data_IF_528658363737
#
_entry.id   IF_528658363737
#
_cell.length_a   1.000
_cell.length_b   1.000
_cell.length_c   1.000
_cell.angle_alpha   90.00
_cell.angle_beta   90.00
_cell.angle_gamma   90.00
#
_symmetry.space_group_name_H-M   'P 1'
#
loop_
_entity.id
_entity.type
_entity.pdbx_description
1 polymer ?
#
# COMPACT_ATOMS: atom_id res chain seq x y z
N UNK A 1 15.71 15.95 -38.35
CA UNK A 1 15.22 16.11 -37.30
C UNK A 1 16.27 14.88 -36.95
N UNK A 2 17.18 14.87 -35.74
CA UNK A 2 18.12 13.83 -35.59
C UNK A 2 17.06 12.73 -34.95
N UNK A 3 17.47 11.49 -35.36
CA UNK A 3 16.75 10.54 -34.66
C UNK A 3 16.98 9.97 -33.41
N UNK A 4 17.99 9.90 -33.00
CA UNK A 4 18.70 10.11 -31.49
C UNK A 4 18.18 11.21 -30.26
N UNK A 5 17.88 12.74 -30.70
CA UNK A 5 17.24 13.35 -29.46
C UNK A 5 15.91 13.03 -29.76
N UNK A 6 14.91 12.61 -29.89
CA UNK A 6 13.34 12.02 -29.95
C UNK A 6 13.47 10.62 -28.83
N UNK A 7 14.77 9.84 -28.83
CA UNK A 7 14.89 8.74 -28.30
C UNK A 7 15.18 9.46 -26.45
N UNK A 8 16.49 10.09 -26.26
CA UNK A 8 16.58 10.27 -25.12
C UNK A 8 15.38 11.22 -24.64
N UNK A 9 14.82 11.96 -25.06
CA UNK A 9 13.58 12.94 -24.83
C UNK A 9 12.28 11.58 -24.03
N UNK A 10 12.13 10.48 -25.09
CA UNK A 10 10.94 9.27 -24.93
C UNK A 10 11.31 8.90 -23.67
N UNK A 11 13.23 8.46 -24.24
CA UNK A 11 13.16 7.37 -22.29
C UNK A 11 13.11 8.43 -21.22
N UNK A 12 13.56 9.80 -21.20
CA UNK A 12 13.39 10.42 -20.15
C UNK A 12 12.21 10.83 -19.44
N UNK A 13 11.45 10.87 -20.94
CA UNK A 13 9.90 11.06 -20.43
C UNK A 13 8.80 9.50 -19.76
N UNK A 14 9.43 8.66 -20.23
CA UNK A 14 9.18 7.18 -19.62
C UNK A 14 9.60 7.29 -18.20
N UNK A 15 10.87 7.43 -17.95
CA UNK A 15 11.71 7.49 -16.28
C UNK A 15 10.89 8.22 -15.32
N UNK A 16 10.55 9.80 -16.23
CA UNK A 16 9.74 10.44 -15.26
C UNK A 16 8.46 9.69 -14.79
N UNK A 17 7.63 9.88 -16.30
CA UNK A 17 6.74 9.24 -15.34
C UNK A 17 5.95 8.29 -14.57
N UNK A 18 6.96 7.23 -14.44
CA UNK A 18 7.61 5.71 -13.65
C UNK A 18 7.42 6.08 -12.52
N UNK A 19 8.16 7.50 -12.08
CA UNK A 19 8.48 7.75 -10.85
C UNK A 19 7.66 8.28 -10.16
N UNK A 20 7.14 9.17 -11.07
CA UNK A 20 5.66 10.12 -10.81
C UNK A 20 4.78 9.39 -10.29
N UNK A 21 4.02 8.27 -11.24
CA UNK A 21 2.98 7.33 -11.05
C UNK A 21 3.43 6.24 -10.28
N UNK A 22 4.48 5.83 -9.14
CA UNK A 22 4.83 5.10 -8.12
C UNK A 22 4.41 5.84 -6.84
N UNK A 23 4.95 7.75 -7.01
CA UNK A 23 4.89 8.70 -5.90
C UNK A 23 3.08 8.45 -5.91
N UNK A 24 2.53 8.65 -6.74
CA UNK A 24 0.82 9.26 -6.73
C UNK A 24 0.01 7.59 -6.20
N UNK A 25 1.20 6.38 -6.54
CA UNK A 25 0.21 4.89 -6.23
C UNK A 25 0.23 4.87 -4.49
N UNK A 26 1.67 5.72 -3.93
CA UNK A 26 1.86 5.07 -2.58
C UNK A 26 0.79 6.25 -1.19
N UNK A 27 0.60 7.27 -2.28
CA UNK A 27 -0.18 8.45 -1.52
C UNK A 27 -1.75 8.31 -1.48
N UNK A 28 -2.06 7.24 -2.57
CA UNK A 28 -3.71 7.02 -2.93
C UNK A 28 -3.65 5.80 -1.58
N UNK A 29 -2.78 5.31 -1.74
CA UNK A 29 -2.89 4.04 -0.90
C UNK A 29 -3.00 4.16 0.58
N UNK A 30 -2.10 5.10 0.94
CA UNK A 30 -2.46 6.22 2.12
C UNK A 30 -3.42 6.88 2.74
N UNK A 31 -4.05 7.94 1.51
CA UNK A 31 -5.12 8.07 2.09
C UNK A 31 -6.35 6.79 1.94
N UNK A 32 -6.72 6.08 1.45
CA UNK A 32 -6.86 4.64 1.60
C UNK A 32 -6.77 4.74 3.18
N UNK A 33 -5.42 3.95 2.90
CA UNK A 33 -5.54 2.89 4.20
C UNK A 33 -6.16 4.07 5.95
N UNK A 34 -5.65 5.95 5.73
CA UNK A 34 -6.30 6.41 6.54
C UNK A 34 -7.91 6.59 6.92
N UNK A 35 -8.74 6.55 5.65
CA UNK A 35 -9.98 6.85 5.27
C UNK A 35 -10.77 5.62 6.10
N UNK A 36 -9.89 4.14 5.57
CA UNK A 36 -10.76 2.94 6.25
C UNK A 36 -10.75 2.71 7.52
N UNK A 37 -9.28 3.41 8.33
CA UNK A 37 -9.43 3.22 9.78
C UNK A 37 -10.23 3.91 10.51
N UNK A 38 -9.96 5.09 10.14
CA UNK A 38 -10.64 6.34 10.68
C UNK A 38 -12.59 6.25 10.60
N UNK A 39 -12.88 5.45 9.27
CA UNK A 39 -14.50 5.53 8.58
C UNK A 39 -14.84 4.03 9.12
N UNK A 40 -14.11 3.14 8.88
CA UNK A 40 -14.57 1.73 8.61
C UNK A 40 -14.28 0.66 9.86
N UNK A 41 -12.64 1.20 9.84
CA UNK A 41 -12.44 0.05 11.28
C UNK A 41 -11.77 1.53 12.22
N UNK A 42 -12.84 1.78 12.34
CA UNK A 42 -12.20 2.81 13.90
C UNK A 42 -11.26 2.47 15.28
N UNK A 43 -11.71 0.40 15.36
CA UNK A 43 -11.05 -0.10 16.09
C UNK A 43 -9.50 -0.12 15.85
N UNK A 44 -9.32 0.02 14.67
CA UNK A 44 -7.46 -0.26 14.18
C UNK A 44 -6.73 1.26 14.57
N UNK A 45 -7.82 2.27 14.48
CA UNK A 45 -7.16 3.69 14.88
C UNK A 45 -6.79 4.45 16.50
N UNK A 46 -7.44 3.07 17.07
CA UNK A 46 -6.13 3.01 18.71
C UNK A 46 -5.36 3.53 18.48
N UNK A 47 -4.70 4.70 19.23
CA UNK A 47 -3.51 4.43 19.64
C UNK A 47 -2.36 3.26 20.46
N UNK A 48 -1.89 3.00 19.94
CA UNK A 48 -0.37 1.90 20.72
C UNK A 48 0.60 2.70 21.50
N UNK A 49 0.51 2.14 22.75
CA UNK A 49 1.39 2.39 23.70
C UNK A 49 1.93 1.16 23.96
N UNK A 50 3.25 1.22 23.65
CA UNK A 50 4.73 0.19 24.88
C UNK A 50 4.55 0.38 25.87
N UNK A 51 3.66 -0.66 26.95
CA UNK A 51 3.72 -0.41 28.48
C UNK A 51 4.60 -1.35 28.76
N UNK A 52 6.04 -1.19 29.67
CA UNK A 52 6.69 -1.78 30.05
C UNK A 52 6.53 -2.29 31.51
N UNK A 53 6.05 -3.57 31.91
CA UNK A 53 5.97 -3.61 33.22
C UNK A 53 7.58 -4.24 33.73
N UNK A 54 7.72 -3.25 35.30
CA UNK A 54 9.25 -3.39 35.87
C UNK A 54 8.27 -3.85 37.32
N UNK A 55 8.67 -5.08 37.24
CA UNK A 55 8.45 -6.44 38.82
C UNK A 55 8.99 -5.57 39.94
N UNK A 56 9.84 -4.76 39.68
CA UNK A 56 10.54 -3.86 40.83
C UNK A 56 10.13 -2.85 41.20
N UNK A 57 9.02 -1.99 40.43
CA UNK A 57 7.90 -0.88 41.08
C UNK A 57 6.86 -1.14 40.85
N UNK A 58 6.40 -2.10 40.21
CA UNK A 58 4.65 -1.40 40.05
C UNK A 58 4.35 -3.65 40.58
N UNK A 59 2.91 -3.93 41.84
CA UNK A 59 2.76 -4.50 41.95
C UNK A 59 2.09 -5.75 40.52
N UNK A 60 2.35 -7.08 41.04
CA UNK A 60 2.15 -8.37 40.08
C UNK A 60 0.71 -7.84 39.67
N UNK A 61 -0.46 -7.63 40.51
CA UNK A 61 -1.87 -7.00 39.71
C UNK A 61 -1.84 -5.81 38.58
N UNK A 62 -0.65 -4.88 39.11
CA UNK A 62 -0.56 -3.75 37.78
C UNK A 62 -0.28 -4.43 36.74
N UNK A 63 0.82 -4.98 36.96
CA UNK A 63 1.54 -5.89 35.49
C UNK A 63 0.21 -6.84 34.78
N UNK A 64 -0.36 -7.39 35.58
CA UNK A 64 -1.23 -8.43 34.79
C UNK A 64 -2.80 -7.41 34.45
N UNK A 65 -2.92 -6.35 34.83
CA UNK A 65 -3.24 -5.26 33.83
C UNK A 65 -3.00 -4.78 32.27
N UNK A 66 -1.53 -4.42 32.87
CA UNK A 66 -0.62 -4.43 31.52
C UNK A 66 -0.85 -5.25 30.82
N UNK A 67 -0.62 -6.71 30.72
CA UNK A 67 -0.75 -7.76 29.94
C UNK A 67 -1.87 -8.00 29.33
N UNK A 68 -3.26 -7.60 29.98
CA UNK A 68 -4.21 -7.35 28.85
C UNK A 68 -4.40 -6.34 27.88
N UNK A 69 -3.54 -5.01 28.13
CA UNK A 69 -3.78 -4.17 27.14
C UNK A 69 -2.53 -4.24 26.56
N UNK A 70 -1.36 -5.20 26.41
CA UNK A 70 -0.86 -5.56 25.47
C UNK A 70 -1.53 -6.22 24.54
N UNK A 71 -2.49 -7.58 24.90
CA UNK A 71 -2.99 -8.16 23.76
C UNK A 71 -3.84 -7.01 23.12
N UNK A 72 -4.89 -6.50 23.35
CA UNK A 72 -5.79 -5.23 22.94
C UNK A 72 -4.74 -4.66 21.45
N UNK A 73 -3.65 -3.89 22.13
CA UNK A 73 -2.80 -3.01 20.93
C UNK A 73 -1.95 -4.10 20.29
N UNK A 74 -1.84 -5.42 20.42
CA UNK A 74 -1.46 -6.79 19.79
C UNK A 74 -2.58 -6.82 18.31
N UNK A 75 -3.77 -6.70 18.70
CA UNK A 75 -5.03 -7.02 17.96
C UNK A 75 -5.27 -5.35 17.14
N UNK A 76 -4.77 -4.38 18.06
CA UNK A 76 -5.05 -3.06 17.06
C UNK A 76 -3.77 -3.38 15.74
N UNK A 77 -2.63 -3.82 15.90
CA UNK A 77 -1.85 -3.95 15.35
C UNK A 77 -1.96 -4.38 13.86
N UNK A 78 -2.76 -5.57 14.16
CA UNK A 78 -2.89 -6.87 13.34
C UNK A 78 -3.93 -5.68 12.13
N UNK A 79 -5.07 -5.36 13.08
CA UNK A 79 -5.92 -4.78 12.30
C UNK A 79 -5.60 -3.37 10.96
N UNK A 80 -4.65 -2.99 11.50
CA UNK A 80 -3.89 -1.87 11.17
C UNK A 80 -3.14 -2.22 9.75
N UNK A 81 -2.15 -3.41 9.94
CA UNK A 81 -1.22 -3.75 8.56
C UNK A 81 -2.33 -4.59 7.93
N UNK A 82 -3.61 -5.11 8.40
CA UNK A 82 -4.88 -5.43 7.61
C UNK A 82 -5.29 -4.47 6.79
N UNK A 83 -5.24 -3.25 6.91
CA UNK A 83 -5.99 -2.12 6.43
C UNK A 83 -5.07 -1.25 5.30
N UNK A 84 -3.88 -1.19 5.62
CA UNK A 84 -2.63 -1.04 5.04
C UNK A 84 -3.01 -2.05 3.52
N UNK A 85 -2.76 -3.43 4.06
CA UNK A 85 -2.66 -4.30 2.77
C UNK A 85 -3.44 -4.35 1.44
N UNK A 86 -5.00 -3.96 2.55
CA UNK A 86 -6.48 -3.49 1.62
C UNK A 86 -6.05 -2.54 0.71
N UNK A 87 -5.48 -1.40 1.35
CA UNK A 87 -5.57 -0.10 0.75
C UNK A 87 -4.80 -0.16 -0.58
N UNK A 88 -3.40 -1.25 -0.52
CA UNK A 88 -2.66 -1.69 -1.47
C UNK A 88 -3.18 -2.07 -2.27
N UNK A 89 -3.88 -3.19 -2.37
CA UNK A 89 -4.58 -4.69 -3.24
C UNK A 89 -5.78 -3.63 -3.48
N UNK A 90 -6.56 -2.50 -3.05
CA UNK A 90 -7.38 -2.15 -4.02
C UNK A 90 -6.79 -1.02 -4.90
N UNK A 91 -5.52 -0.30 -4.82
CA UNK A 91 -4.97 0.37 -5.69
C UNK A 91 -4.38 -0.26 -7.22
N UNK A 92 -3.42 -1.80 -6.26
CA UNK A 92 -2.60 -2.01 -7.32
C UNK A 92 -3.52 -3.39 -8.18
N UNK A 93 -4.88 -3.89 -7.97
CA UNK A 93 -5.39 -4.54 -8.76
C UNK A 93 -6.59 -3.80 -10.14
N UNK A 94 -6.47 -2.45 -10.05
CA UNK A 94 -6.99 -1.94 -11.03
C UNK A 94 -6.05 -1.38 -11.91
N UNK A 95 -4.49 -1.30 -11.05
CA UNK A 95 -3.75 -0.81 -12.28
C UNK A 95 -2.90 -2.22 -13.36
N UNK A 96 -3.34 -3.01 -12.53
CA UNK A 96 -2.83 -4.42 -12.78
C UNK A 96 -3.65 -4.97 -13.61
N UNK A 97 -4.72 -4.72 -13.46
CA UNK A 97 -5.88 -5.25 -14.43
C UNK A 97 -5.59 -4.40 -15.66
N UNK A 98 -5.67 -3.06 -15.87
CA UNK A 98 -5.41 -2.05 -16.67
C UNK A 98 -3.63 -2.42 -17.70
N UNK A 99 -2.85 -2.96 -17.08
CA UNK A 99 -1.71 -2.68 -17.29
C UNK A 99 -1.76 -4.07 -18.20
N UNK A 100 -2.39 -5.50 -18.14
CA UNK A 100 -2.53 -6.95 -18.39
C UNK A 100 -3.70 -6.59 -19.40
N UNK A 101 -4.58 -5.45 -19.39
CA UNK A 101 -5.51 -5.17 -20.70
C UNK A 101 -4.65 -4.57 -21.67
N UNK A 102 -3.79 -3.76 -21.49
CA UNK A 102 -3.39 -2.72 -22.52
C UNK A 102 -1.86 -3.94 -23.15
N UNK A 103 -1.02 -4.61 -22.84
CA UNK A 103 -0.56 -5.46 -22.96
C UNK A 103 -1.10 -6.73 -24.17
N UNK A 104 -2.11 -7.21 -23.67
CA UNK A 104 -3.25 -8.08 -24.27
C UNK A 104 -3.41 -7.49 -25.82
N UNK A 105 -4.36 -6.54 -25.74
CA UNK A 105 -4.07 -6.39 -26.87
C UNK A 105 -3.33 -6.06 -27.85
N UNK A 106 -1.87 -5.47 -27.50
CA UNK A 106 -0.90 -5.25 -28.15
C UNK A 106 -0.22 -6.97 -28.73
N UNK A 107 -0.20 -7.72 -28.23
CA UNK A 107 0.12 -9.00 -28.27
C UNK A 107 -1.15 -9.30 -29.82
N UNK A 108 -2.54 -9.37 -29.45
CA UNK A 108 -3.44 -9.68 -30.33
C UNK A 108 -3.11 -9.20 -31.91
N UNK A 109 -2.99 -7.36 -31.95
CA UNK A 109 -2.69 -6.82 -32.86
C UNK A 109 -1.40 -7.18 -33.88
N UNK A 110 -0.26 -7.83 -32.90
CA UNK A 110 0.77 -8.49 -33.23
C UNK A 110 0.74 -9.50 -34.20
N UNK A 111 -0.52 -10.26 -33.45
CA UNK A 111 -0.69 -11.97 -34.03
C UNK A 111 -1.52 -11.58 -35.26
N UNK A 112 -2.46 -10.93 -35.52
CA UNK A 112 -3.24 -10.60 -36.85
C UNK A 112 -2.70 -10.13 -38.00
N UNK A 113 -1.48 -9.01 -38.01
CA UNK A 113 -0.24 -8.88 -38.61
C UNK A 113 0.56 -10.18 -38.63
N UNK A 114 0.66 -11.07 -38.10
CA UNK A 114 1.45 -12.24 -38.29
C UNK A 114 1.00 -13.22 -39.57
N UNK A 115 -0.53 -13.33 -39.30
CA UNK A 115 -1.44 -14.01 -39.98
C UNK A 115 -2.34 -13.60 -41.02
N UNK A 116 -2.19 -11.88 -41.25
CA UNK A 116 -2.41 -11.40 -42.50
C UNK A 116 -1.64 -11.55 -44.11
#
# INVERSE_FOLDING_TARGET
>A
MTKGGSVILRIYFVLVTFVTLMMLIFSVSDLLNITLRTFVFSAADAPEYPSYCDNTIQTKEACDIQKTDEIKSAHVRKQQSAVRDIAMILVAAPLFWLHWRVVYRDWTEEQEEKNA
#
